data_IF_173680693187
#
_entry.id   IF_173680693187
#
_cell.length_a   1.000
_cell.length_b   1.000
_cell.length_c   1.000
_cell.angle_alpha   90.00
_cell.angle_beta   90.00
_cell.angle_gamma   90.00
#
_symmetry.space_group_name_H-M   'P 1'
#
loop_
_entity.id
_entity.type
_entity.pdbx_description
1 polymer ?
#
# COMPACT_ATOMS: atom_id res chain seq x y z
N UNK A 1 17.03 -26.33 -1.79
CA UNK A 1 17.23 -25.07 -0.86
C UNK A 1 16.72 -23.99 -1.03
N UNK A 2 15.24 -23.49 -0.08
CA UNK A 2 14.60 -22.79 0.47
C UNK A 2 15.01 -21.44 0.47
N UNK A 3 14.48 -20.22 -0.18
CA UNK A 3 14.85 -18.71 0.01
C UNK A 3 14.57 -18.77 1.49
N UNK A 4 14.36 -19.44 2.79
CA UNK A 4 14.25 -19.07 3.75
C UNK A 4 15.43 -18.63 4.42
N UNK A 5 16.85 -19.10 3.92
CA UNK A 5 18.14 -19.16 4.73
C UNK A 5 18.86 -17.64 4.46
N UNK A 6 18.76 -16.85 3.37
CA UNK A 6 19.37 -16.02 3.08
C UNK A 6 18.59 -14.44 3.66
N UNK A 7 18.35 -14.24 4.31
CA UNK A 7 18.29 -13.10 4.92
C UNK A 7 17.71 -13.00 6.71
N UNK A 8 18.99 -13.74 7.58
CA UNK A 8 19.40 -13.56 8.38
C UNK A 8 20.21 -12.21 9.08
N UNK A 9 19.54 -11.28 9.29
CA UNK A 9 20.13 -10.40 10.17
C UNK A 9 20.05 -8.78 8.85
N UNK A 10 19.21 -9.07 8.08
CA UNK A 10 18.54 -7.97 7.01
C UNK A 10 17.14 -7.52 7.41
N UNK A 11 17.29 -6.35 7.49
CA UNK A 11 15.87 -5.71 8.01
C UNK A 11 15.73 -4.72 6.85
N UNK A 12 14.37 -4.58 6.43
CA UNK A 12 14.16 -3.60 5.72
C UNK A 12 14.33 -1.75 6.13
N UNK A 13 14.69 -1.04 5.59
CA UNK A 13 14.82 0.18 5.65
C UNK A 13 13.53 0.74 6.46
N UNK A 14 12.34 0.36 6.28
CA UNK A 14 11.46 1.39 7.21
C UNK A 14 11.45 0.43 8.87
N UNK A 15 11.56 -0.47 8.38
CA UNK A 15 12.09 -1.05 10.31
C UNK A 15 12.99 -0.59 10.89
N UNK A 16 14.07 0.04 9.93
CA UNK A 16 14.81 1.27 10.78
C UNK A 16 14.23 2.32 11.21
N UNK A 17 13.67 2.82 10.58
CA UNK A 17 13.01 3.97 11.45
C UNK A 17 12.36 4.25 12.57
N UNK A 18 12.45 5.07 13.84
CA UNK A 18 11.90 4.57 14.59
C UNK A 18 10.37 5.03 15.09
N UNK A 19 9.70 6.09 13.72
CA UNK A 19 8.20 6.36 13.84
C UNK A 19 7.93 5.01 13.59
N UNK A 20 8.07 4.18 12.26
CA UNK A 20 7.36 2.79 11.94
C UNK A 20 7.49 1.92 13.12
N UNK A 21 8.70 1.53 13.25
CA UNK A 21 8.86 0.63 14.60
C UNK A 21 7.20 1.36 16.03
N UNK A 22 7.40 2.34 15.93
CA UNK A 22 6.30 2.94 16.92
C UNK A 22 4.72 2.12 16.62
N UNK A 23 4.49 2.83 15.37
CA UNK A 23 3.61 2.25 14.88
C UNK A 23 2.83 1.04 14.93
N UNK A 24 4.27 0.37 14.72
CA UNK A 24 4.33 -1.66 14.31
C UNK A 24 3.89 -1.79 16.03
N UNK A 25 4.50 -1.39 16.78
CA UNK A 25 4.27 -1.27 18.78
C UNK A 25 2.54 -0.85 18.76
N UNK A 26 2.25 0.01 18.44
CA UNK A 26 1.19 0.27 18.93
C UNK A 26 -0.32 -0.32 18.09
N UNK A 27 -0.05 -0.92 16.46
CA UNK A 27 -1.11 -1.85 15.77
C UNK A 27 -1.09 -3.24 16.61
N UNK A 28 0.10 -3.57 17.26
CA UNK A 28 0.48 -5.09 18.11
C UNK A 28 -0.19 -4.74 19.57
N UNK A 29 0.00 -3.77 19.81
CA UNK A 29 -0.36 -3.45 21.94
C UNK A 29 -1.92 -3.60 21.73
N UNK A 30 -2.57 -4.68 22.59
CA UNK A 30 -3.59 -5.12 23.20
C UNK A 30 -3.86 -3.57 23.87
N UNK A 31 -4.89 -3.24 23.79
CA UNK A 31 -5.82 -2.02 24.22
C UNK A 31 -5.95 -2.71 25.86
N UNK A 32 -6.18 -1.75 26.95
CA UNK A 32 -6.42 -2.49 28.47
C UNK A 32 -8.07 -2.63 28.29
N UNK A 33 -8.81 -2.38 28.06
CA UNK A 33 -10.11 -2.43 26.77
C UNK A 33 -10.53 -3.48 25.91
N UNK A 34 -9.57 -4.22 25.73
CA UNK A 34 -9.91 -5.50 24.76
C UNK A 34 -9.94 -4.69 22.66
N UNK A 35 -9.98 -3.27 22.83
CA UNK A 35 -9.91 -3.18 21.38
C UNK A 35 -8.81 -3.48 20.34
N UNK A 36 -9.61 -3.67 19.21
CA UNK A 36 -8.39 -3.58 18.00
C UNK A 36 -8.25 -2.30 17.50
N UNK A 37 -6.68 -2.61 16.89
CA UNK A 37 -6.17 -1.70 16.13
C UNK A 37 -7.07 -0.34 15.27
N UNK A 38 -6.22 0.97 15.79
CA UNK A 38 -7.16 1.91 14.77
C UNK A 38 -6.48 1.91 13.22
N UNK A 39 -7.61 2.08 12.57
CA UNK A 39 -7.26 2.43 10.93
C UNK A 39 -6.12 3.21 11.40
N UNK A 40 -6.04 4.33 11.45
CA UNK A 40 -5.20 5.58 11.75
C UNK A 40 -3.52 4.78 11.98
N UNK A 41 -4.13 3.95 12.76
CA UNK A 41 -2.46 3.54 12.83
C UNK A 41 -1.72 2.98 12.08
N UNK A 42 -2.23 2.52 11.08
CA UNK A 42 -2.27 1.45 9.79
C UNK A 42 -1.49 2.38 8.91
N UNK A 43 -2.74 3.24 8.51
CA UNK A 43 -2.64 4.17 7.28
C UNK A 43 -0.84 5.12 7.94
N UNK A 44 -0.67 5.81 9.25
CA UNK A 44 0.39 6.42 9.02
C UNK A 44 1.90 5.59 9.30
N UNK A 45 1.80 4.00 9.24
CA UNK A 45 2.83 3.19 9.07
C UNK A 45 2.77 3.23 7.62
N UNK A 46 1.48 3.06 6.95
CA UNK A 46 2.24 3.17 5.19
C UNK A 46 2.35 4.22 4.81
N UNK A 47 1.49 5.15 5.14
CA UNK A 47 1.91 6.34 4.55
C UNK A 47 3.71 7.24 4.74
N UNK A 48 4.41 6.27 6.33
CA UNK A 48 5.66 6.46 6.07
C UNK A 48 6.63 6.00 5.19
N UNK A 49 6.16 4.63 5.30
CA UNK A 49 6.65 3.37 4.24
C UNK A 49 6.91 4.19 2.86
N UNK A 50 5.71 4.79 2.55
CA UNK A 50 5.74 5.09 0.82
C UNK A 50 6.62 6.01 1.05
N UNK A 51 6.24 7.39 1.81
CA UNK A 51 7.16 8.35 1.70
C UNK A 51 8.59 7.93 1.43
N UNK A 52 9.08 7.08 2.69
CA UNK A 52 10.61 6.62 2.58
C UNK A 52 11.02 6.55 0.62
N UNK A 53 10.22 5.39 0.30
CA UNK A 53 10.61 5.18 -0.89
C UNK A 53 10.44 5.95 -1.80
N UNK A 54 9.08 6.57 -2.36
CA UNK A 54 8.61 7.52 -3.15
C UNK A 54 9.10 8.96 -3.28
N UNK A 55 8.95 9.57 -1.75
CA UNK A 55 9.56 10.99 -1.58
C UNK A 55 10.82 11.21 -1.25
N UNK A 56 11.70 9.98 -0.07
CA UNK A 56 12.87 10.77 0.24
C UNK A 56 14.17 9.82 -0.76
N UNK A 57 13.60 8.90 -1.32
CA UNK A 57 14.57 7.54 -1.99
C UNK A 57 14.88 8.13 -3.31
N UNK A 58 13.53 9.08 -4.12
CA UNK A 58 13.64 9.43 -5.16
C UNK A 58 13.89 11.00 -5.23
N UNK A 59 13.96 11.35 -6.90
CA UNK A 59 14.33 12.84 -6.85
C UNK A 59 12.81 13.28 -6.40
N UNK A 60 13.02 14.21 -4.84
CA UNK A 60 11.85 15.13 -4.22
C UNK A 60 10.79 15.61 -5.13
N UNK A 61 10.73 15.82 -6.74
CA UNK A 61 10.23 16.74 -7.30
C UNK A 61 9.04 15.27 -8.09
N UNK A 62 9.79 13.91 -7.81
CA UNK A 62 8.95 13.38 -9.15
C UNK A 62 7.69 12.23 -8.53
N UNK A 63 7.50 12.37 -7.16
CA UNK A 63 6.59 11.68 -6.36
C UNK A 63 5.59 12.25 -5.48
N UNK A 64 4.73 12.15 -4.91
CA UNK A 64 3.86 12.86 -3.96
C UNK A 64 3.34 11.72 -3.21
N UNK A 65 3.01 11.49 -2.07
CA UNK A 65 2.47 11.11 -0.94
C UNK A 65 1.25 11.63 -0.47
N UNK A 66 -0.11 11.06 -1.38
CA UNK A 66 -1.62 11.98 -0.74
C UNK A 66 -2.29 11.37 0.47
N UNK A 67 -2.67 11.93 1.33
CA UNK A 67 -3.69 11.17 2.21
C UNK A 67 -4.84 11.15 2.18
N UNK A 68 -6.10 10.63 2.25
CA UNK A 68 -7.33 10.70 2.02
C UNK A 68 -7.42 11.81 0.61
N UNK A 69 -7.12 10.80 -0.50
CA UNK A 69 -6.84 11.03 -1.92
C UNK A 69 -8.41 10.73 -2.69
N UNK A 70 -8.82 11.50 -3.52
CA UNK A 70 -9.64 11.36 -4.31
C UNK A 70 -9.38 11.02 -5.46
N UNK A 71 -10.58 9.61 -6.28
CA UNK A 71 -10.29 9.22 -7.28
C UNK A 71 -10.01 10.16 -8.31
N UNK A 72 -10.47 11.00 -8.81
CA UNK A 72 -11.00 12.08 -9.51
C UNK A 72 -11.74 13.71 -8.61
N UNK A 73 -11.72 14.88 -8.78
CA UNK A 73 -11.58 15.95 -8.66
C UNK A 73 -13.29 15.87 -8.29
N UNK A 74 -14.29 15.18 -8.90
CA UNK A 74 -15.85 15.02 -8.77
C UNK A 74 -15.92 13.52 -8.31
N UNK A 75 -14.97 13.13 -7.66
CA UNK A 75 -15.11 11.47 -6.33
C UNK A 75 -15.88 12.15 -5.26
N UNK A 76 -16.98 11.63 -5.02
CA UNK A 76 -17.37 11.60 -3.58
C UNK A 76 -16.81 10.69 -2.14
N UNK A 77 -15.81 10.00 -3.18
CA UNK A 77 -14.93 8.41 -2.52
C UNK A 77 -13.16 8.50 -2.22
N UNK A 78 -13.11 8.70 -1.30
CA UNK A 78 -11.48 8.64 -0.60
C UNK A 78 -10.28 7.48 -0.64
N UNK A 79 -9.35 7.48 -0.87
CA UNK A 79 -8.74 6.45 -0.50
C UNK A 79 -8.11 6.89 0.31
N UNK A 80 -7.03 5.57 2.00
CA UNK A 80 -6.53 6.22 3.14
C UNK A 80 -5.42 6.80 2.02
N UNK A 81 -4.73 6.61 1.54
CA UNK A 81 -3.42 7.12 0.86
C UNK A 81 -3.48 6.63 -0.85
N UNK A 82 -2.61 7.90 -1.26
CA UNK A 82 -2.40 7.77 -3.01
C UNK A 82 -1.16 8.18 -3.24
N UNK A 83 -0.02 7.42 -3.99
CA UNK A 83 0.68 8.27 -4.85
C UNK A 83 0.89 8.61 -6.01
N UNK A 84 0.87 10.06 -6.78
CA UNK A 84 1.13 10.69 -7.70
C UNK A 84 2.41 10.58 -8.52
N UNK A 85 2.63 10.27 -9.71
CA UNK A 85 3.58 10.68 -10.47
C UNK A 85 3.64 11.70 -11.15
N UNK A 86 4.58 12.68 -10.76
CA UNK A 86 4.40 14.56 -11.55
C UNK A 86 5.20 14.40 -12.67
N UNK A 87 5.08 13.45 -13.83
CA UNK A 87 6.03 13.37 -14.82
C UNK A 87 5.16 14.54 -16.13
N UNK A 88 6.19 14.68 -16.61
CA UNK A 88 5.22 16.04 -18.42
C UNK A 88 5.50 17.35 -17.66
N UNK A 89 5.74 18.22 -19.01
CA UNK A 89 5.01 19.36 -18.46
C UNK A 89 3.80 20.03 -19.67
N UNK A 90 3.00 20.82 -18.80
CA UNK A 90 2.99 21.15 -17.53
C UNK A 90 2.56 19.76 -16.50
N UNK A 91 3.54 19.34 -15.22
CA UNK A 91 3.69 18.17 -14.88
C UNK A 91 2.01 17.89 -14.15
N UNK A 92 1.53 17.01 -14.99
CA UNK A 92 0.13 15.71 -14.91
C UNK A 92 0.29 14.84 -13.63
N UNK A 93 0.00 15.44 -12.40
CA UNK A 93 0.14 14.56 -11.58
C UNK A 93 -0.83 13.19 -11.86
N UNK A 94 -0.27 12.22 -12.23
CA UNK A 94 -1.22 10.88 -12.66
C UNK A 94 -1.46 9.88 -11.34
N UNK A 95 -2.50 9.23 -10.55
CA UNK A 95 -2.40 8.80 -9.68
C UNK A 95 -1.96 7.00 -10.43
N UNK A 96 -0.93 7.08 -9.43
CA UNK A 96 0.35 5.32 -9.57
C UNK A 96 0.04 4.07 -8.96
N UNK A 97 -0.38 4.46 -7.45
CA UNK A 97 -0.12 3.42 -6.23
C UNK A 97 -1.31 4.11 -5.76
N UNK A 98 -2.42 3.11 -5.22
CA UNK A 98 -3.44 3.52 -4.36
C UNK A 98 -3.54 2.30 -2.78
N UNK A 99 -3.67 2.98 -1.90
CA UNK A 99 -4.04 2.23 -0.74
C UNK A 99 -4.77 2.50 0.68
N UNK A 100 -5.57 0.96 0.47
CA UNK A 100 -6.51 0.68 1.66
C UNK A 100 -6.49 0.42 2.59
N UNK A 101 -6.64 0.84 3.97
CA UNK A 101 -6.79 -0.30 5.35
C UNK A 101 -8.15 -0.04 5.66
N UNK A 102 -8.55 -1.33 6.28
CA UNK A 102 -9.55 -2.02 6.73
C UNK A 102 -9.00 -2.58 8.11
N UNK A 103 -10.51 -2.15 9.19
CA UNK A 103 -10.21 -3.52 10.30
C UNK A 103 -10.81 -4.78 10.39
N UNK A 104 -9.78 -5.88 11.11
CA UNK A 104 -10.44 -7.43 10.65
C UNK A 104 -11.85 -7.10 11.22
N UNK A 105 -13.15 -7.58 10.44
CA UNK A 105 -13.80 -8.40 11.23
C UNK A 105 -14.33 -9.34 12.08
N UNK A 106 -14.77 -9.40 13.53
CA UNK A 106 -15.22 -10.39 14.16
C UNK A 106 -15.46 -9.81 15.73
N UNK A 107 -15.84 -10.71 16.62
CA UNK A 107 -16.71 -9.83 18.10
C UNK A 107 -15.59 -10.34 18.81
N UNK A 108 -14.31 -11.09 18.52
CA UNK A 108 -13.37 -10.97 19.58
C UNK A 108 -12.11 -11.03 19.14
N UNK A 109 -11.33 -9.43 19.19
CA UNK A 109 -10.10 -9.10 18.73
C UNK A 109 -9.19 -9.90 19.72
N UNK A 110 -8.70 -10.87 19.07
CA UNK A 110 -7.87 -11.48 20.31
C UNK A 110 -6.38 -11.85 19.39
N UNK A 111 -5.23 -11.12 19.60
CA UNK A 111 -4.32 -11.10 18.86
C UNK A 111 -4.12 -11.07 17.35
N UNK A 112 -3.57 -10.49 17.03
CA UNK A 112 -2.77 -10.55 15.34
C UNK A 112 -3.92 -11.59 14.40
N UNK A 113 -5.38 -11.24 14.46
CA UNK A 113 -6.08 -12.64 13.88
C UNK A 113 -6.10 -12.54 12.40
N UNK A 114 -5.30 -13.36 11.75
CA UNK A 114 -5.20 -13.24 10.65
C UNK A 114 -6.18 -12.98 10.04
N UNK A 115 -6.47 -12.02 9.06
CA UNK A 115 -7.67 -11.45 8.50
C UNK A 115 -8.34 -12.34 7.73
N UNK A 116 -9.82 -12.62 7.53
CA UNK A 116 -10.61 -13.85 6.34
C UNK A 116 -10.75 -13.20 5.08
N UNK A 117 -11.14 -13.44 4.39
CA UNK A 117 -11.28 -13.42 2.74
C UNK A 117 -12.50 -12.15 2.80
N UNK A 118 -13.23 -12.02 3.43
CA UNK A 118 -14.38 -10.84 3.89
C UNK A 118 -13.77 -9.84 4.09
N UNK A 119 -12.69 -9.71 4.91
CA UNK A 119 -11.80 -8.56 5.28
C UNK A 119 -10.84 -7.90 4.12
N UNK A 120 -10.89 -8.69 2.95
CA UNK A 120 -9.94 -8.22 1.90
C UNK A 120 -10.90 -8.00 0.65
N UNK A 121 -12.14 -8.86 0.47
CA UNK A 121 -12.87 -8.49 -0.38
C UNK A 121 -13.56 -6.55 -0.61
N UNK A 122 -13.29 -6.53 0.26
CA UNK A 122 -14.02 -4.95 0.96
C UNK A 122 -12.59 -3.94 0.23
N UNK A 123 -11.66 -3.76 0.89
CA UNK A 123 -10.75 -3.58 0.66
C UNK A 123 -10.18 -3.56 -0.90
N UNK A 124 -10.16 -4.97 -1.62
CA UNK A 124 -10.04 -4.83 -2.80
C UNK A 124 -11.08 -4.46 -3.82
N UNK A 125 -12.20 -4.02 -2.66
CA UNK A 125 -13.07 -3.56 -4.21
C UNK A 125 -13.09 -2.51 -4.22
N UNK A 126 -12.86 -1.42 -3.17
CA UNK A 126 -12.63 -0.13 -2.98
C UNK A 126 -11.55 -0.04 -3.81
N UNK A 127 -10.09 -0.59 -3.65
CA UNK A 127 -9.07 0.06 -4.48
C UNK A 127 -8.82 -0.30 -5.80
N UNK A 128 -9.85 -1.51 -6.40
CA UNK A 128 -10.02 -1.47 -7.66
C UNK A 128 -10.73 -0.29 -8.51
N UNK A 129 -12.19 0.25 -7.85
CA UNK A 129 -12.64 0.84 -7.50
C UNK A 129 -11.98 2.49 -7.95
N UNK A 130 -10.92 2.80 -7.15
CA UNK A 130 -10.17 4.18 -7.24
C UNK A 130 -9.09 3.71 -8.64
N UNK A 131 -8.52 2.59 -8.86
CA UNK A 131 -7.56 2.58 -9.58
C UNK A 131 -8.28 2.66 -11.18
N UNK A 132 -9.26 2.16 -11.32
CA UNK A 132 -10.38 2.27 -12.21
C UNK A 132 -11.03 3.69 -13.28
N UNK A 133 -11.51 4.15 -12.26
CA UNK A 133 -11.49 5.10 -12.00
C UNK A 133 -10.85 6.26 -12.22
N UNK A 134 -9.69 6.22 -11.52
CA UNK A 134 -8.47 7.62 -11.86
C UNK A 134 -7.66 6.78 -12.90
N UNK A 135 -7.80 6.44 -13.47
CA UNK A 135 -6.98 5.70 -14.65
C UNK A 135 -7.79 6.04 -15.76
N UNK A 136 -9.08 6.13 -16.07
CA UNK A 136 -10.48 6.36 -16.52
C UNK A 136 -10.05 7.97 -17.26
N UNK A 137 -9.85 9.07 -16.14
CA UNK A 137 -9.82 10.10 -15.82
C UNK A 137 -8.27 10.33 -16.29
N UNK A 138 -7.56 9.93 -16.34
CA UNK A 138 -5.86 9.87 -17.04
C UNK A 138 -5.96 9.45 -18.48
N UNK A 139 -6.81 8.48 -19.10
CA UNK A 139 -6.83 8.25 -20.31
C UNK A 139 -6.25 6.72 -20.37
N UNK A 140 -6.30 6.20 -19.57
CA UNK A 140 -5.74 4.54 -19.46
C UNK A 140 -4.15 4.24 -20.15
N UNK A 141 -3.54 5.31 -19.84
CA UNK A 141 -2.41 5.52 -19.69
C UNK A 141 -1.26 4.45 -19.65
N UNK A 142 -1.32 4.09 -18.29
CA UNK A 142 -0.39 3.44 -17.54
C UNK A 142 -0.97 1.90 -16.11
N UNK A 143 -0.39 1.45 -15.94
CA UNK A 143 -0.46 0.07 -15.16
C UNK A 143 -0.54 0.86 -13.64
N UNK A 144 -1.11 0.26 -12.76
CA UNK A 144 -1.21 1.07 -11.44
C UNK A 144 -0.79 -0.02 -10.52
N UNK A 145 -0.60 0.18 -9.12
CA UNK A 145 -0.51 -0.55 -8.13
C UNK A 145 -1.81 -0.20 -6.81
N UNK A 146 -1.25 -1.88 -6.18
CA UNK A 146 -2.50 -1.06 -5.16
C UNK A 146 -2.07 -1.96 -4.03
N UNK A 147 -2.30 -1.09 -2.89
CA UNK A 147 -2.01 -1.99 -1.24
C UNK A 147 -3.71 -2.22 -0.67
N UNK A 148 -3.79 -3.65 -0.47
CA UNK A 148 -4.73 -3.40 1.09
C UNK A 148 -4.11 -3.48 2.24
N UNK A 149 -4.20 -3.13 3.56
CA UNK A 149 -3.59 -3.30 4.57
C UNK A 149 -5.11 -3.85 6.00
N UNK A 150 -5.04 -4.77 6.59
CA UNK A 150 -5.48 -5.39 7.57
C UNK A 150 -5.08 -5.33 8.96
N UNK A 151 -4.85 -4.37 9.80
CA UNK A 151 -4.36 -4.48 10.60
C UNK A 151 -2.29 -4.73 10.59
N UNK A 152 -1.51 -5.43 10.62
CA UNK A 152 -0.29 -6.10 10.41
C UNK A 152 -0.22 -6.69 8.86
N UNK A 153 -1.52 -6.86 8.05
CA UNK A 153 -0.81 -7.76 7.29
C UNK A 153 -1.40 -7.06 5.89
N UNK A 154 -0.50 -7.31 4.64
CA UNK A 154 -1.23 -6.68 3.44
C UNK A 154 -1.39 -7.76 2.47
N UNK A 155 -1.97 -6.65 1.51
CA UNK A 155 -2.09 -7.71 -0.10
C UNK A 155 -1.48 -6.89 -0.88
N UNK A 156 -0.97 -6.88 -2.18
CA UNK A 156 -0.58 -6.20 -3.10
C UNK A 156 -1.18 -6.59 -4.21
N UNK A 157 -1.62 -5.59 -5.30
CA UNK A 157 -2.23 -5.49 -6.23
C UNK A 157 -1.67 -4.65 -7.51
N UNK A 158 -1.55 -5.16 -8.67
CA UNK A 158 -1.34 -4.33 -10.13
C UNK A 158 -3.14 -4.44 -10.70
N UNK A 159 -2.92 -3.33 -11.61
CA UNK A 159 -4.18 -3.19 -12.88
C UNK A 159 -3.34 -3.08 -14.01
N UNK A 160 -3.00 -3.77 -14.51
CA UNK A 160 -2.43 -4.05 -15.74
C UNK A 160 -3.22 -2.92 -16.47
N UNK A 161 -2.56 -1.76 -17.65
CA UNK A 161 -3.22 -1.00 -18.70
C UNK A 161 -4.01 -1.79 -19.21
N UNK A 162 -5.30 -1.24 -20.04
CA UNK A 162 -6.35 -1.63 -20.99
C UNK A 162 -6.94 -2.42 -20.02
N UNK A 163 -6.74 -2.91 -18.98
CA UNK A 163 -7.54 -4.06 -18.00
C UNK A 163 -8.26 -3.54 -16.74
N UNK A 164 -9.41 -3.97 -16.72
CA UNK A 164 -9.91 -3.44 -15.70
C UNK A 164 -9.87 -4.81 -14.29
N UNK A 165 -9.06 -5.38 -14.74
CA UNK A 165 -8.94 -6.63 -13.93
C UNK A 165 -8.14 -6.21 -12.65
N UNK A 166 -7.98 -5.88 -11.55
CA UNK A 166 -7.13 -6.47 -10.33
C UNK A 166 -5.96 -8.00 -10.19
N UNK A 167 -5.02 -8.17 -10.54
CA UNK A 167 -4.23 -8.55 -10.41
C UNK A 167 -3.37 -8.93 -8.91
N UNK A 168 -3.51 -9.93 -8.32
CA UNK A 168 -2.82 -9.93 -7.43
C UNK A 168 -1.21 -10.10 -7.44
N UNK A 169 -0.15 -9.60 -6.75
CA UNK A 169 1.18 -10.01 -6.78
C UNK A 169 1.22 -10.81 -5.89
N UNK A 170 2.19 -11.87 -6.59
CA UNK A 170 2.61 -13.36 -5.60
C UNK A 170 1.55 -13.96 -5.49
N UNK A 171 0.87 -14.62 -6.18
CA UNK A 171 -0.19 -15.16 -6.36
C UNK A 171 -1.26 -14.81 -5.41
N UNK A 172 -0.89 -13.79 -4.93
CA UNK A 172 -2.16 -13.07 -3.67
C UNK A 172 -1.65 -13.58 -2.03
N UNK A 173 -0.44 -13.75 -2.18
CA UNK A 173 0.79 -13.60 -0.88
C UNK A 173 0.00 -12.54 0.09
N UNK A 174 -0.27 -13.07 1.16
CA UNK A 174 -0.86 -12.16 2.15
C UNK A 174 0.86 -12.25 2.99
N UNK A 175 1.15 -10.48 3.33
CA UNK A 175 2.06 -10.00 3.86
C UNK A 175 1.92 -9.52 5.43
N UNK A 176 3.29 -10.57 6.19
CA UNK A 176 3.02 -9.65 7.55
C UNK A 176 4.61 -8.69 7.81
N UNK A 177 3.80 -7.22 7.85
CA UNK A 177 4.53 -5.94 7.92
C UNK A 177 5.66 -6.08 8.72
N UNK A 178 5.77 -6.78 9.68
CA UNK A 178 7.33 -7.03 10.05
C UNK A 178 8.06 -8.81 9.68
N UNK A 179 7.53 -9.74 9.33
CA UNK A 179 8.15 -10.71 8.86
C UNK A 179 8.28 -11.02 7.79
N UNK A 180 7.54 -10.21 6.70
CA UNK A 180 7.76 -10.16 5.51
C UNK A 180 8.21 -9.14 4.94
N UNK A 181 8.55 -8.49 5.91
CA UNK A 181 9.14 -6.74 5.62
C UNK A 181 10.22 -6.46 4.14
N UNK A 182 11.02 -7.23 3.95
CA UNK A 182 12.10 -7.74 3.25
C UNK A 182 11.25 -7.83 1.81
N UNK A 183 10.45 -8.50 1.89
CA UNK A 183 9.35 -8.81 0.44
C UNK A 183 8.39 -7.65 0.01
N UNK A 184 8.37 -7.04 1.01
CA UNK A 184 7.62 -5.81 0.50
C UNK A 184 8.34 -4.73 0.20
N UNK A 185 9.72 -4.36 0.63
CA UNK A 185 10.87 -3.47 0.98
C UNK A 185 10.84 -4.03 -1.38
N UNK A 186 11.53 -5.24 -1.12
CA UNK A 186 11.55 -5.08 -2.82
C UNK A 186 10.30 -4.82 -3.69
N UNK A 187 9.08 -5.08 -3.80
CA UNK A 187 8.20 -5.07 -3.96
C UNK A 187 7.94 -3.75 -4.33
N UNK A 188 7.76 -2.66 -3.07
CA UNK A 188 7.35 -1.15 -3.33
C UNK A 188 8.86 -0.84 -4.09
N UNK A 189 10.29 -0.87 -4.25
CA UNK A 189 11.54 -0.47 -4.57
C UNK A 189 11.06 -0.71 -6.23
N UNK A 190 10.45 -2.21 -6.24
CA UNK A 190 10.51 -2.11 -8.18
C UNK A 190 9.39 -1.57 -8.49
N UNK A 191 8.09 -1.05 -7.75
CA UNK A 191 7.84 -0.04 -8.52
C UNK A 191 8.06 1.19 -8.32
N UNK A 192 8.47 1.50 -7.72
CA UNK A 192 9.34 2.77 -7.46
C UNK A 192 10.16 3.08 -9.13
N UNK A 193 11.01 1.88 -9.51
CA UNK A 193 12.00 1.95 -10.47
C UNK A 193 11.37 1.56 -11.70
N UNK A 194 9.86 0.84 -12.05
CA UNK A 194 9.29 1.01 -13.13
C UNK A 194 8.13 2.04 -13.28
N UNK A 195 7.58 2.71 -12.03
CA UNK A 195 7.12 3.89 -12.36
C UNK A 195 8.28 4.67 -12.66
N UNK A 196 9.53 5.11 -12.06
CA UNK A 196 10.25 6.45 -12.09
C UNK A 196 11.07 6.23 -13.57
N UNK A 197 11.13 4.69 -14.26
CA UNK A 197 11.74 4.61 -15.68
C UNK A 197 10.37 4.78 -16.73
N UNK A 198 9.28 5.00 -16.46
CA UNK A 198 8.32 4.66 -17.75
C UNK A 198 7.63 3.75 -17.68
N UNK A 199 8.64 2.63 -17.34
CA UNK A 199 8.00 1.28 -17.76
C UNK A 199 6.59 0.94 -17.22
N UNK A 200 5.53 1.50 -16.40
CA UNK A 200 4.25 1.60 -16.07
C UNK A 200 3.51 1.37 -17.48
N UNK A 201 3.87 2.21 -18.22
CA UNK A 201 2.99 2.85 -19.68
C UNK A 201 2.98 1.62 -20.58
#
# INVERSE_FOLDING_TARGET
MSGHDLNQGKQPEYLKDSFCQDYVARIKKKRPTGGIPREDQVDHLWQRILKIYFEHQTSAALFDVQREAYATEQSQKRSDISVDNRRGEPAGAHKVIWFEAKRPKGTEPSRETMPNENDWEEARGQIRGYMVTARAADGDVQRMYGVTAVGMYARMFQLPRHSDRLQAVDDGRTFHVEADGIAIEEHIQRWVRVISDGNNT
#
